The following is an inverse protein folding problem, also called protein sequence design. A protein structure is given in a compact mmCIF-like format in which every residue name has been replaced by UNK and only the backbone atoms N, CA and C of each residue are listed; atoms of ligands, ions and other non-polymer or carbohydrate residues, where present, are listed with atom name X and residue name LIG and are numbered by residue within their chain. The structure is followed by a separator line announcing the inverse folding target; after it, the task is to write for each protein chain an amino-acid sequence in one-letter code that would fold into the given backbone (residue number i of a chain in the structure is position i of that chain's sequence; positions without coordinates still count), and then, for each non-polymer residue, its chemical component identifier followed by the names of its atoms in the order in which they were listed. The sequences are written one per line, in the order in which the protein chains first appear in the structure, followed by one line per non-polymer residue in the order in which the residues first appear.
data_IF_155699527313
#
_entry.id   IF_155699527313
#
_cell.length_a   1.000
_cell.length_b   1.000
_cell.length_c   1.000
_cell.angle_alpha   90.00
_cell.angle_beta   90.00
_cell.angle_gamma   90.00
#
_symmetry.space_group_name_H-M   'P 1'
#
loop_
_entity.id
_entity.type
_entity.pdbx_description
1 polymer ?
#
# COMPACT_ATOMS: atom_id res chain seq x y z
N UNK A 1 1.19 3.14 25.75
CA UNK A 1 1.76 4.01 24.57
C UNK A 1 1.65 2.54 23.46
N UNK A 2 1.04 3.28 22.53
CA UNK A 2 1.34 2.65 21.61
C UNK A 2 2.12 2.16 20.77
N UNK A 3 2.57 1.02 20.10
CA UNK A 3 3.96 0.45 19.87
C UNK A 3 4.77 1.21 18.79
N UNK A 4 3.70 2.30 18.11
CA UNK A 4 4.15 3.54 16.94
C UNK A 4 4.87 4.28 17.74
N UNK A 5 4.50 4.87 18.64
CA UNK A 5 4.58 6.07 19.70
C UNK A 5 6.12 5.99 20.33
N UNK A 6 6.13 4.52 20.75
CA UNK A 6 7.54 4.00 21.50
C UNK A 6 8.74 4.02 20.16
N UNK A 7 8.65 3.53 19.19
CA UNK A 7 9.43 3.47 18.17
C UNK A 7 9.70 5.08 17.72
N UNK A 8 8.79 6.24 17.47
CA UNK A 8 9.27 7.65 16.84
C UNK A 8 10.37 7.86 18.07
N UNK A 9 9.80 7.96 19.74
CA UNK A 9 10.72 8.49 20.89
C UNK A 9 12.01 7.69 20.25
N UNK A 10 12.19 6.15 20.22
CA UNK A 10 13.24 5.84 20.39
C UNK A 10 14.34 5.85 18.49
N UNK A 11 13.80 6.43 17.74
CA UNK A 11 14.08 7.03 16.30
C UNK A 11 15.11 8.66 16.81
N UNK A 12 13.63 9.09 17.45
CA UNK A 12 14.39 10.02 17.80
C UNK A 12 15.67 10.03 18.40
N UNK A 13 15.52 9.92 19.88
CA UNK A 13 16.90 9.30 20.60
C UNK A 13 17.90 8.88 19.73
N UNK A 14 17.89 8.00 18.94
CA UNK A 14 19.26 7.61 18.63
C UNK A 14 19.92 8.73 17.11
N UNK A 15 18.69 9.26 17.15
CA UNK A 15 18.68 10.59 15.99
C UNK A 15 19.16 9.49 14.53
N UNK A 16 18.28 8.55 14.41
CA UNK A 16 17.50 7.64 13.20
C UNK A 16 16.75 8.46 11.89
N UNK A 17 16.53 8.35 11.22
CA UNK A 17 15.51 8.41 9.79
C UNK A 17 14.32 8.22 10.26
N UNK A 18 13.50 8.76 10.72
CA UNK A 18 12.22 8.93 10.91
C UNK A 18 11.26 8.86 9.32
N UNK A 19 12.01 9.24 7.80
CA UNK A 19 11.15 9.36 6.90
C UNK A 19 11.27 7.53 6.57
N UNK A 20 12.32 6.70 6.76
CA UNK A 20 12.14 5.23 6.75
C UNK A 20 11.66 4.76 7.67
N UNK A 21 10.92 5.26 8.98
CA UNK A 21 10.17 4.27 10.15
C UNK A 21 8.75 4.81 9.60
N UNK A 22 8.31 5.67 8.77
CA UNK A 22 6.94 5.93 8.33
C UNK A 22 7.09 5.23 7.02
N UNK A 23 7.80 5.26 5.99
CA UNK A 23 8.00 4.47 5.06
C UNK A 23 7.49 2.61 4.89
N UNK A 24 8.00 2.25 6.69
CA UNK A 24 7.86 1.12 6.84
C UNK A 24 6.64 0.73 7.06
N UNK A 25 5.98 1.77 8.49
CA UNK A 25 4.82 1.39 8.96
C UNK A 25 3.85 1.55 7.95
N UNK A 26 3.76 2.68 6.84
CA UNK A 26 2.66 2.89 5.84
C UNK A 26 3.21 1.87 4.65
N UNK A 27 3.91 0.91 4.30
CA UNK A 27 3.82 -0.09 4.01
C UNK A 27 3.18 -1.49 4.69
N UNK A 28 3.14 -1.33 6.08
CA UNK A 28 2.66 -2.39 6.65
C UNK A 28 0.96 -2.05 6.98
N UNK A 29 0.32 -0.57 6.94
CA UNK A 29 -0.30 -0.38 6.53
C UNK A 29 -1.16 -0.84 5.87
N UNK A 30 -0.80 -0.30 4.37
CA UNK A 30 -1.18 -0.37 3.35
C UNK A 30 -1.59 -2.12 2.64
N UNK A 31 -0.39 -2.85 3.32
CA UNK A 31 -0.69 -4.10 2.84
C UNK A 31 -1.88 -5.05 3.91
N UNK A 32 -1.97 -4.54 4.53
CA UNK A 32 -3.17 -4.73 5.86
C UNK A 32 -4.18 -4.99 5.39
N UNK A 33 -4.66 -3.06 4.92
CA UNK A 33 -5.65 -2.72 4.24
C UNK A 33 -6.25 -3.46 2.99
N UNK A 34 -5.27 -3.79 1.97
CA UNK A 34 -5.49 -4.46 0.58
C UNK A 34 -6.05 -5.90 0.94
N UNK A 35 -5.39 -6.75 1.99
CA UNK A 35 -5.98 -8.22 2.75
C UNK A 35 -7.30 -7.66 2.95
N UNK A 36 -7.66 -6.99 4.11
CA UNK A 36 -8.82 -6.78 4.28
C UNK A 36 -10.07 -6.47 3.45
N UNK A 37 -9.30 -5.63 2.50
CA UNK A 37 -10.35 -5.12 1.22
C UNK A 37 -10.44 -7.01 0.64
N UNK A 38 -9.56 -7.59 0.59
CA UNK A 38 -9.88 -9.03 0.01
C UNK A 38 -11.30 -9.69 1.29
N UNK A 39 -10.91 -9.42 1.99
CA UNK A 39 -11.66 -10.05 2.76
C UNK A 39 -13.10 -9.98 3.18
N UNK A 40 -12.69 -8.54 2.72
CA UNK A 40 -14.74 -7.97 3.05
C UNK A 40 -15.03 -8.35 1.45
N UNK A 41 -14.41 -8.59 0.13
CA UNK A 41 -14.99 -8.96 -1.08
C UNK A 41 -15.25 -10.18 -0.83
N UNK A 42 -14.73 -10.99 -0.80
CA UNK A 42 -14.91 -12.46 -0.36
C UNK A 42 -16.00 -12.88 0.73
N UNK A 43 -16.52 -12.08 1.53
CA UNK A 43 -17.23 -12.35 3.01
C UNK A 43 -16.73 -13.29 4.16
N UNK A 44 -15.34 -13.97 4.16
CA UNK A 44 -14.76 -14.71 4.93
C UNK A 44 -13.37 -14.66 4.69
N UNK A 45 -13.04 -14.72 5.91
CA UNK A 45 -11.52 -14.91 6.25
C UNK A 45 -10.63 -15.67 5.93
N UNK A 46 -8.90 -15.70 6.02
CA UNK A 46 -8.36 -16.59 5.36
C UNK A 46 -8.16 -17.82 6.04
N UNK A 47 -8.76 -18.89 5.41
CA UNK A 47 -9.03 -20.28 5.78
C UNK A 47 -9.91 -20.38 6.97
N UNK A 48 -10.97 -19.41 6.41
CA UNK A 48 -12.16 -19.69 6.87
C UNK A 48 -12.77 -20.90 6.22
N UNK A 49 -13.33 -21.84 6.79
CA UNK A 49 -14.72 -22.90 6.27
C UNK A 49 -15.61 -22.57 5.84
N UNK A 50 -15.47 -21.27 6.17
CA UNK A 50 -16.67 -20.72 5.29
C UNK A 50 -16.83 -20.71 3.86
N UNK A 51 -15.39 -20.03 3.30
CA UNK A 51 -14.97 -20.56 1.80
C UNK A 51 -15.16 -21.38 1.19
N UNK A 52 -15.31 -22.39 1.65
CA UNK A 52 -14.64 -23.61 0.82
C UNK A 52 -16.10 -24.04 0.17
N UNK A 53 -16.31 -24.66 -1.04
CA UNK A 53 -17.08 -24.88 -2.39
C UNK A 53 -17.63 -23.39 -2.44
N UNK A 54 -17.17 -22.12 -1.96
CA UNK A 54 -18.28 -20.93 -2.42
C UNK A 54 -18.25 -20.94 -3.94
N UNK A 55 -17.58 -21.11 -5.06
CA UNK A 55 -17.17 -20.84 -5.80
C UNK A 55 -16.01 -19.79 -6.69
N UNK A 56 -15.63 -18.96 -5.42
CA UNK A 56 -14.71 -18.11 -5.78
C UNK A 56 -13.56 -18.16 -3.85
N UNK A 57 -12.43 -18.03 -4.29
CA UNK A 57 -11.35 -18.63 -3.31
C UNK A 57 -10.31 -17.04 -3.67
N UNK A 58 -9.26 -17.36 -2.58
CA UNK A 58 -8.19 -16.76 -2.86
C UNK A 58 -6.96 -17.08 -3.21
N UNK A 59 -6.23 -16.55 -4.06
CA UNK A 59 -5.09 -16.98 -5.31
C UNK A 59 -4.09 -16.29 -4.98
N UNK A 60 -3.74 -16.30 -3.90
CA UNK A 60 -2.39 -15.81 -3.57
C UNK A 60 -2.27 -13.94 -3.71
N UNK A 61 -1.21 -13.53 -4.10
CA UNK A 61 -0.90 -12.11 -4.17
C UNK A 61 0.24 -11.74 -5.45
N UNK A 62 0.50 -10.63 -5.65
CA UNK A 62 1.21 -10.43 -6.80
C UNK A 62 2.45 -9.28 -5.98
N UNK A 63 3.36 -9.17 -6.21
CA UNK A 63 4.58 -7.37 -5.88
C UNK A 63 4.07 -6.65 -6.12
N UNK A 64 4.12 -5.12 -6.55
CA UNK A 64 3.95 -4.30 -6.42
C UNK A 64 4.64 -2.78 -5.91
N UNK A 65 5.92 -2.34 -6.64
CA UNK A 65 6.10 -1.20 -6.07
C UNK A 65 5.52 0.24 -6.42
N UNK A 66 5.53 0.93 -5.28
CA UNK A 66 4.71 2.62 -5.35
C UNK A 66 5.46 3.48 -4.71
N UNK A 67 6.18 4.15 -5.76
CA UNK A 67 6.73 5.40 -5.12
C UNK A 67 6.47 6.92 -4.47
N UNK A 68 6.52 6.71 -3.37
CA UNK A 68 5.98 7.83 -2.62
C UNK A 68 7.11 8.58 -2.25
N UNK A 69 6.63 9.71 -1.35
CA UNK A 69 7.85 10.77 -0.63
C UNK A 69 8.62 10.53 0.17
N UNK A 70 8.57 9.28 0.78
CA UNK A 70 8.94 8.26 2.00
C UNK A 70 9.78 7.26 1.61
N UNK A 71 9.70 7.04 -0.31
CA UNK A 71 10.51 6.24 -0.73
C UNK A 71 9.43 5.31 -1.35
N UNK A 72 10.34 3.98 -2.10
CA UNK A 72 8.94 2.72 -2.27
C UNK A 72 8.97 1.99 -1.43
N UNK A 73 7.33 1.90 -1.52
CA UNK A 73 6.42 0.94 -1.47
C UNK A 73 6.62 -0.33 -1.48
N UNK A 74 7.08 -1.45 -0.90
CA UNK A 74 6.53 -3.27 -1.72
C UNK A 74 5.32 -3.15 -1.13
N UNK A 75 4.50 -3.42 -2.16
CA UNK A 75 2.74 -3.87 -1.93
C UNK A 75 2.44 -5.08 -2.67
N UNK A 76 2.25 -5.80 -1.46
CA UNK A 76 1.57 -7.50 -2.07
C UNK A 76 0.12 -7.53 -2.50
N UNK A 77 -0.15 -6.74 -3.88
CA UNK A 77 -1.51 -7.08 -3.87
C UNK A 77 -2.44 -8.41 -4.22
N UNK A 78 -3.45 -8.55 -3.14
CA UNK A 78 -4.03 -9.68 -3.46
C UNK A 78 -5.34 -10.09 -4.66
N UNK A 79 -4.91 -11.16 -4.68
CA UNK A 79 -6.54 -11.51 -5.91
C UNK A 79 -6.94 -13.00 -5.20
N UNK A 80 -8.28 -13.09 -6.08
CA UNK A 80 -8.99 -13.77 -6.30
C UNK A 80 -8.84 -15.03 -7.56
N UNK A 81 -9.61 -16.08 -7.57
CA UNK A 81 -9.30 -17.27 -8.35
C UNK A 81 -10.02 -16.62 -9.61
N UNK A 82 -11.46 -15.80 -9.49
CA UNK A 82 -11.97 -15.62 -10.85
C UNK A 82 -11.77 -14.52 -11.32
N UNK A 83 -10.52 -13.44 -10.52
CA UNK A 83 -9.91 -12.22 -10.99
C UNK A 83 -10.99 -11.56 -11.06
N UNK A 84 -12.09 -10.80 -9.90
CA UNK A 84 -13.15 -10.42 -10.18
C UNK A 84 -12.77 -9.04 -9.11
N UNK A 85 -11.92 -9.22 -8.07
CA UNK A 85 -11.27 -8.66 -6.86
C UNK A 85 -11.08 -7.69 -7.71
N UNK A 86 -11.13 -6.04 -7.43
CA UNK A 86 -10.26 -4.71 -7.88
C UNK A 86 -10.41 -4.02 -6.40
N UNK A 87 -9.06 -4.20 -6.35
CA UNK A 87 -8.42 -3.01 -4.90
C UNK A 87 -8.95 -1.81 -5.20
N UNK A 88 -9.17 -1.18 -3.89
CA UNK A 88 -9.62 0.24 -4.34
C UNK A 88 -8.56 1.44 -3.65
N UNK A 89 -8.02 0.69 -2.77
CA UNK A 89 -6.47 1.28 -1.91
C UNK A 89 -5.58 1.98 -3.04
N UNK A 90 -5.50 0.98 -3.77
CA UNK A 90 -4.47 1.39 -4.82
C UNK A 90 -4.69 1.38 -6.22
N UNK A 91 -5.22 2.61 -7.12
CA UNK A 91 -5.84 2.24 -8.55
C UNK A 91 -5.06 1.37 -9.14
N UNK A 92 -5.60 0.72 -10.29
CA UNK A 92 -4.98 -0.17 -11.33
C UNK A 92 -4.13 0.53 -11.99
N UNK A 93 -2.67 0.25 -12.44
CA UNK A 93 -1.46 0.63 -12.87
C UNK A 93 -0.78 1.49 -12.21
N UNK A 94 -1.66 1.61 -11.27
CA UNK A 94 -0.96 2.97 -10.32
C UNK A 94 0.73 2.68 -10.05
N UNK A 95 1.93 3.78 -9.90
CA UNK A 95 2.92 2.98 -9.34
C UNK A 95 3.81 4.62 -9.08
N UNK A 96 3.30 5.66 -8.79
CA UNK A 96 3.22 7.36 -8.52
C UNK A 96 2.33 7.56 -7.29
N UNK A 97 2.47 8.21 -6.10
CA UNK A 97 1.83 9.10 -5.65
C UNK A 97 1.90 10.39 -6.31
N UNK A 98 0.70 11.37 -6.35
CA UNK A 98 0.62 11.92 -7.13
C UNK A 98 1.30 13.20 -6.95
N UNK A 99 1.63 13.19 -5.57
CA UNK A 99 2.80 14.65 -5.17
C UNK A 99 3.57 14.44 -6.54
N UNK A 100 4.29 13.56 -7.13
CA UNK A 100 5.12 13.50 -8.28
C UNK A 100 4.49 14.77 -9.45
N UNK A 101 3.28 14.43 -9.87
CA UNK A 101 2.13 14.71 -10.97
C UNK A 101 2.45 15.80 -10.57
N UNK A 102 1.47 15.99 -9.31
CA UNK A 102 1.49 17.71 -8.97
C UNK A 102 2.48 18.66 -8.65
N UNK A 103 3.77 17.88 -8.53
CA UNK A 103 5.27 18.73 -8.49
C UNK A 103 5.55 19.13 -10.40
N UNK A 104 4.99 18.15 -10.97
CA UNK A 104 5.35 18.31 -12.46
C UNK A 104 4.55 19.42 -13.03
N UNK A 105 3.00 19.07 -12.77
CA UNK A 105 2.04 19.82 -12.98
C UNK A 105 2.59 21.53 -12.71
N UNK A 106 3.72 21.69 -11.15
CA UNK A 106 3.26 22.48 -10.97
C UNK A 106 4.65 23.39 -11.12
N UNK A 107 5.77 22.57 -11.37
CA UNK A 107 6.80 22.71 -12.27
C UNK A 107 6.62 23.36 -13.81
N UNK A 108 5.45 22.67 -14.46
CA UNK A 108 4.83 23.24 -15.98
C UNK A 108 4.28 24.81 -15.46
N UNK A 109 3.51 24.58 -14.35
CA UNK A 109 2.81 26.20 -14.32
C UNK A 109 3.62 26.87 -14.05
N UNK A 110 4.59 26.54 -13.56
CA UNK A 110 6.08 27.55 -13.12
C UNK A 110 6.74 27.98 -14.21
N UNK A 111 6.59 27.12 -15.12
CA UNK A 111 7.65 27.49 -16.95
C UNK A 111 8.96 26.75 -16.68
N UNK A 112 9.30 25.72 -15.82
CA UNK A 112 10.50 24.87 -15.98
C UNK A 112 9.89 23.77 -17.23
N UNK A 113 10.78 24.11 -18.35
CA UNK A 113 10.23 23.33 -19.21
C UNK A 113 11.44 21.91 -19.74
N UNK A 114 10.58 21.04 -20.04
CA UNK A 114 11.59 20.02 -20.36
C UNK A 114 12.40 19.85 -21.61
N UNK A 115 13.79 20.55 -21.39
CA UNK A 115 14.61 20.57 -22.21
C UNK A 115 15.85 19.85 -22.25
#
# INVERSE_FOLDING_TARGET
MNDFTTEILKTLANKGDLNELFRVHLEKAVNTLLKTELTAFLDYEKYDRIGFNTGNSRNGSYDRTVKTEYGELHLQIPRDRNGEFKQQTVPAYRRTNDTLEETVIHLFRKGITMS
#
